data_IF_979848065053
#
_entry.id   IF_979848065053
#
_cell.length_a   1.000
_cell.length_b   1.000
_cell.length_c   1.000
_cell.angle_alpha   90.00
_cell.angle_beta   90.00
_cell.angle_gamma   90.00
#
_symmetry.space_group_name_H-M   'P 1'
#
loop_
_entity.id
_entity.type
_entity.pdbx_description
1 polymer ?
#
# COMPACT_ATOMS: atom_id res chain seq x y z
N UNK A 1 -10.51 11.68 11.43
CA UNK A 1 -9.92 10.05 11.09
C UNK A 1 -11.18 9.23 10.56
N UNK A 2 -10.48 8.67 9.17
CA UNK A 2 -11.22 8.17 8.00
C UNK A 2 -11.68 6.91 8.58
N UNK A 3 -13.48 6.36 8.26
CA UNK A 3 -13.69 5.10 8.65
C UNK A 3 -14.11 5.06 7.47
N UNK A 4 -14.26 2.96 7.46
CA UNK A 4 -14.84 2.54 6.42
C UNK A 4 -16.43 1.83 7.74
N UNK A 5 -17.61 1.80 6.73
CA UNK A 5 -18.41 0.88 7.42
C UNK A 5 -18.51 -0.22 6.62
N UNK A 6 -18.23 -1.87 7.56
CA UNK A 6 -18.69 -2.83 7.62
C UNK A 6 -19.92 -2.89 6.31
N UNK A 7 -19.99 -3.58 5.27
CA UNK A 7 -21.15 -3.50 4.85
C UNK A 7 -21.88 -4.74 4.99
N UNK A 8 -21.63 -5.58 6.06
CA UNK A 8 -22.25 -6.26 6.79
C UNK A 8 -23.22 -6.15 8.18
N UNK A 9 -22.05 -5.44 8.81
CA UNK A 9 -22.36 -5.34 10.25
C UNK A 9 -22.73 -3.21 10.44
N UNK A 10 -22.57 -2.83 9.71
CA UNK A 10 -22.89 -1.21 9.26
C UNK A 10 -21.78 -0.45 10.78
N UNK A 11 -20.30 -1.25 10.80
CA UNK A 11 -19.98 -0.93 12.27
C UNK A 11 -18.85 0.24 11.64
N UNK A 12 -18.42 1.10 12.45
CA UNK A 12 -17.39 1.88 12.24
C UNK A 12 -15.78 1.20 12.36
N UNK A 13 -15.01 1.20 11.01
CA UNK A 13 -14.12 0.59 11.27
C UNK A 13 -12.97 1.47 10.75
N UNK A 14 -11.45 1.16 11.07
CA UNK A 14 -10.58 2.33 10.69
C UNK A 14 -10.18 1.78 8.87
N UNK A 15 -10.50 2.97 8.32
CA UNK A 15 -9.91 2.48 7.05
C UNK A 15 -8.51 1.89 6.80
N UNK A 16 -8.37 0.54 6.29
CA UNK A 16 -6.65 0.53 5.76
C UNK A 16 -6.79 0.81 4.35
N UNK A 17 -6.03 1.76 4.05
CA UNK A 17 -5.58 2.04 2.50
C UNK A 17 -4.64 1.21 2.00
N UNK A 18 -3.92 0.49 2.67
CA UNK A 18 -2.79 -0.62 2.08
C UNK A 18 -2.28 -1.47 3.52
N UNK A 19 -1.90 -2.97 3.25
CA UNK A 19 -1.38 -3.56 3.94
C UNK A 19 0.20 -3.42 3.73
N UNK A 20 0.70 -4.28 4.41
CA UNK A 20 2.29 -4.89 4.52
C UNK A 20 2.41 -5.57 3.10
N UNK A 21 1.56 -6.27 2.84
CA UNK A 21 1.85 -7.56 1.64
C UNK A 21 1.51 -6.48 0.62
N UNK A 22 0.28 -5.00 0.78
CA UNK A 22 0.38 -4.48 -0.86
C UNK A 22 1.03 -3.78 -1.31
N UNK A 23 2.18 -3.04 0.08
CA UNK A 23 3.50 -2.59 -0.13
C UNK A 23 4.60 -2.99 -0.86
N UNK A 24 4.90 -4.76 -0.02
CA UNK A 24 5.82 -5.48 -0.94
C UNK A 24 5.34 -5.72 -2.31
N UNK A 25 4.19 -5.90 -2.32
CA UNK A 25 3.91 -6.42 -3.84
C UNK A 25 3.88 -4.91 -5.11
N UNK A 26 3.73 -3.99 -4.29
CA UNK A 26 3.89 -2.58 -5.12
C UNK A 26 5.25 -2.20 -5.27
N UNK A 27 5.82 -2.84 -4.54
CA UNK A 27 7.89 -2.34 -4.02
C UNK A 27 8.14 -3.42 -5.29
N UNK A 28 7.96 -4.26 -5.58
CA UNK A 28 8.32 -5.53 -6.67
C UNK A 28 7.86 -4.80 -7.79
N UNK A 29 6.53 -4.76 -8.13
CA UNK A 29 6.73 -4.03 -9.46
C UNK A 29 7.03 -3.14 -9.98
N UNK A 30 7.46 -2.15 -8.86
CA UNK A 30 7.96 -0.64 -9.13
C UNK A 30 9.32 -0.82 -9.71
N UNK A 31 10.10 -1.76 -8.70
CA UNK A 31 11.47 -2.49 -9.25
C UNK A 31 11.24 -3.12 -10.63
N UNK A 32 10.19 -3.68 -11.41
CA UNK A 32 10.52 -4.79 -12.33
C UNK A 32 10.04 -3.64 -13.31
N UNK A 33 9.55 -2.93 -12.90
CA UNK A 33 9.16 -1.94 -14.59
C UNK A 33 9.55 -0.54 -14.81
N UNK A 34 10.32 0.00 -13.32
CA UNK A 34 10.56 1.42 -13.63
C UNK A 34 11.93 1.24 -13.61
N UNK A 35 13.19 2.74 -13.87
CA UNK A 35 14.18 2.55 -14.18
C UNK A 35 15.23 2.22 -12.41
N UNK A 36 14.23 2.26 -11.52
CA UNK A 36 14.79 2.06 -10.11
C UNK A 36 15.60 1.00 -9.82
N UNK A 37 16.47 0.33 -9.57
CA UNK A 37 17.59 -1.16 -9.21
C UNK A 37 16.75 -1.38 -7.87
N UNK A 38 17.00 -0.61 -6.45
CA UNK A 38 16.74 -0.59 -5.33
C UNK A 38 15.38 0.12 -5.05
N UNK A 39 15.15 -0.30 -3.57
CA UNK A 39 14.34 0.71 -2.86
C UNK A 39 14.64 1.83 -2.50
N UNK A 40 15.95 1.36 -1.89
CA UNK A 40 16.94 2.88 -1.87
C UNK A 40 16.95 4.10 -2.69
N UNK A 41 17.29 3.42 -4.06
CA UNK A 41 17.33 4.43 -4.96
C UNK A 41 16.34 4.72 -5.18
N UNK A 42 14.45 4.06 -5.05
CA UNK A 42 13.94 5.18 -5.34
C UNK A 42 13.42 5.64 -4.43
N UNK A 43 13.87 5.67 -2.83
CA UNK A 43 13.63 6.40 -1.56
C UNK A 43 14.41 7.99 -1.93
N UNK A 44 15.40 8.23 -2.61
CA UNK A 44 16.34 9.04 -2.87
C UNK A 44 16.59 9.98 -4.02
N UNK A 45 15.50 9.53 -4.82
CA UNK A 45 14.85 10.54 -6.03
C UNK A 45 14.03 12.13 -4.98
#
# INVERSE_FOLDING_TARGET
>A
VDYELSPATRERKPIIRTSEKDWVYNMSTILQWSPYQTESDLLVQ
#
